data_IF_434905807341
#
_entry.id   IF_434905807341
#
_cell.length_a   1.000
_cell.length_b   1.000
_cell.length_c   1.000
_cell.angle_alpha   90.00
_cell.angle_beta   90.00
_cell.angle_gamma   90.00
#
_symmetry.space_group_name_H-M   'P 1'
#
loop_
_entity.id
_entity.type
_entity.pdbx_description
1 polymer ?
#
# COMPACT_ATOMS: atom_id res chain seq x y z
N UNK A 1 5.59 10.88 -2.31
CA UNK A 1 4.19 11.44 -2.25
C UNK A 1 3.89 10.64 -0.63
N UNK A 2 3.88 10.76 0.58
CA UNK A 2 3.41 10.31 1.75
C UNK A 2 1.88 10.60 1.80
N UNK A 3 1.09 9.02 1.98
CA UNK A 3 -0.60 8.73 2.28
C UNK A 3 -0.72 8.50 3.29
N UNK A 4 -1.83 8.58 3.61
CA UNK A 4 -2.02 7.20 5.28
C UNK A 4 -3.06 6.51 5.16
N UNK A 5 -2.86 4.99 5.48
CA UNK A 5 -3.51 4.27 5.46
C UNK A 5 -4.97 3.93 6.33
N UNK A 6 -6.17 4.27 5.63
CA UNK A 6 -7.37 4.34 6.05
C UNK A 6 -7.79 2.97 6.16
N UNK A 7 -7.83 2.09 5.00
CA UNK A 7 -7.99 0.63 5.79
C UNK A 7 -7.75 -0.55 5.00
N UNK A 8 -7.29 -1.55 5.63
CA UNK A 8 -6.55 -2.49 5.10
C UNK A 8 -7.04 -3.92 4.66
N UNK A 9 -6.55 -4.26 3.67
CA UNK A 9 -7.59 -5.48 3.02
C UNK A 9 -6.71 -6.59 2.60
N UNK A 10 -6.25 -7.38 3.54
CA UNK A 10 -5.12 -8.24 3.17
C UNK A 10 -5.86 -9.59 2.16
N UNK A 11 -5.21 -9.50 1.40
CA UNK A 11 -5.11 -10.83 0.44
C UNK A 11 -3.97 -11.80 0.78
N UNK A 12 -5.06 -13.26 0.07
CA UNK A 12 -3.92 -14.31 0.48
C UNK A 12 -2.95 -14.27 -0.49
N UNK A 13 -1.83 -14.99 0.38
CA UNK A 13 -0.41 -14.59 -0.13
C UNK A 13 -0.13 -14.97 -1.27
N UNK A 14 0.36 -14.81 -1.73
CA UNK A 14 0.54 -14.80 -3.60
C UNK A 14 0.94 -16.13 -3.91
N UNK A 15 1.35 -16.87 -4.72
CA UNK A 15 1.81 -18.19 -5.17
C UNK A 15 3.18 -18.07 -4.74
N UNK A 16 3.74 -16.90 -5.05
CA UNK A 16 5.20 -16.66 -5.22
C UNK A 16 5.51 -16.05 -3.47
N UNK A 17 5.33 -16.13 -2.68
CA UNK A 17 5.37 -16.18 -1.33
C UNK A 17 6.00 -14.54 -1.33
N UNK A 18 4.62 -13.48 -1.73
CA UNK A 18 4.64 -12.31 -1.66
C UNK A 18 3.11 -11.65 -0.62
N UNK A 19 3.06 -10.80 0.03
CA UNK A 19 1.64 -10.60 0.36
C UNK A 19 1.77 -9.53 -0.41
N UNK A 20 -0.15 -9.65 -0.61
CA UNK A 20 -0.81 -8.56 -1.33
C UNK A 20 -1.70 -7.97 -0.12
N UNK A 21 -2.22 -6.69 -0.20
CA UNK A 21 -3.10 -5.97 -0.17
C UNK A 21 -4.00 -4.72 -0.87
N UNK A 22 -4.91 -4.53 -0.50
CA UNK A 22 -5.73 -3.29 -1.11
C UNK A 22 -5.72 -2.66 -0.01
N UNK A 23 -5.38 -1.34 0.06
CA UNK A 23 -5.17 -0.19 0.90
C UNK A 23 -5.73 1.09 0.94
N UNK A 24 -7.12 1.26 1.17
CA UNK A 24 -7.48 2.80 1.62
C UNK A 24 -7.13 3.51 2.02
N UNK A 25 -6.87 4.92 1.22
CA UNK A 25 -5.81 5.59 1.17
C UNK A 25 -6.78 7.03 1.56
N UNK A 26 -6.12 8.15 1.95
CA UNK A 26 -7.01 9.59 2.43
C UNK A 26 -6.34 10.65 1.07
N UNK A 27 -5.38 10.15 0.42
CA UNK A 27 -4.99 10.92 -1.32
C UNK A 27 -3.99 9.92 -2.00
N UNK A 28 -4.60 9.87 -2.79
CA UNK A 28 -3.38 9.27 -4.27
C UNK A 28 -2.85 10.75 -4.52
N UNK A 29 -2.76 12.10 -4.68
CA UNK A 29 -2.00 13.28 -5.06
C UNK A 29 -2.32 12.69 -6.77
N UNK A 30 -1.05 12.97 -7.32
CA UNK A 30 -1.01 12.98 -8.89
C UNK A 30 -0.78 11.70 -9.54
N UNK A 31 -0.80 10.53 -8.66
CA UNK A 31 -0.29 9.49 -9.55
C UNK A 31 -0.99 9.06 -10.50
N UNK A 32 -0.35 8.68 -11.67
CA UNK A 32 -1.71 8.11 -12.82
C UNK A 32 -2.05 6.91 -12.76
N UNK A 33 -3.14 6.86 -13.04
CA UNK A 33 -4.22 5.21 -12.63
C UNK A 33 -3.23 4.39 -13.54
N UNK A 34 -3.11 3.12 -12.60
CA UNK A 34 -2.64 1.83 -13.58
C UNK A 34 -1.16 1.94 -13.21
N UNK A 35 -0.49 2.64 -12.91
CA UNK A 35 1.00 3.20 -12.64
C UNK A 35 1.66 2.25 -11.51
N UNK A 36 2.66 1.62 -11.60
CA UNK A 36 3.24 0.87 -10.32
C UNK A 36 4.65 1.48 -10.50
N UNK A 37 4.89 1.47 -9.10
CA UNK A 37 6.26 2.20 -8.64
C UNK A 37 6.73 1.94 -7.52
N UNK A 38 8.12 1.49 -6.78
CA UNK A 38 8.45 2.16 -5.99
C UNK A 38 7.87 2.43 -4.67
N UNK A 39 7.76 1.70 -3.31
CA UNK A 39 7.11 2.52 -2.50
C UNK A 39 7.78 2.13 -0.88
N UNK A 40 7.02 2.66 0.30
CA UNK A 40 7.85 1.84 1.75
C UNK A 40 6.54 2.74 2.52
N UNK A 41 6.16 1.20 3.64
CA UNK A 41 5.21 1.71 4.48
C UNK A 41 6.28 2.14 5.69
N UNK A 42 5.73 3.19 5.81
CA UNK A 42 6.51 3.30 7.49
C UNK A 42 5.13 3.56 8.36
N UNK A 43 5.71 3.01 9.84
CA UNK A 43 4.92 2.87 10.76
C UNK A 43 4.82 4.51 11.56
N UNK A 44 3.26 4.73 11.98
CA UNK A 44 2.63 5.49 12.28
C UNK A 44 3.59 5.96 13.55
N UNK A 45 4.17 5.59 14.21
CA UNK A 45 5.62 5.60 15.31
C UNK A 45 6.94 6.19 14.67
N UNK A 46 6.87 5.58 13.51
CA UNK A 46 8.25 5.64 12.79
C UNK A 46 9.41 4.82 13.13
N UNK A 47 9.08 3.90 13.99
CA UNK A 47 9.66 2.46 14.03
C UNK A 47 10.36 2.05 12.99
N UNK A 48 9.24 1.53 12.24
CA UNK A 48 9.57 0.58 11.10
C UNK A 48 9.02 1.40 9.70
N UNK A 49 10.02 1.02 8.98
CA UNK A 49 10.44 1.05 7.19
C UNK A 49 10.31 -0.17 6.68
N UNK A 50 9.65 -0.25 5.62
CA UNK A 50 9.28 -1.72 5.13
C UNK A 50 9.17 -1.15 3.45
N UNK A 51 10.43 -1.96 2.51
CA UNK A 51 9.90 -1.28 1.60
C UNK A 51 9.00 -2.11 0.56
N UNK A 52 8.51 -1.42 -0.85
CA UNK A 52 6.94 -2.67 -0.77
C UNK A 52 7.42 -1.56 -2.50
N UNK A 53 6.65 -2.18 -3.12
CA UNK A 53 5.74 -1.83 -4.69
C UNK A 53 4.07 -1.56 -4.18
N UNK A 54 3.81 -0.07 -4.78
CA UNK A 54 2.46 -0.01 -4.88
C UNK A 54 2.33 -0.17 -6.11
N UNK A 55 0.83 -0.08 -6.59
CA UNK A 55 -0.12 -0.51 -8.04
C UNK A 55 -1.44 0.83 -7.88
N UNK A 56 -1.81 1.61 -8.52
CA UNK A 56 -2.90 2.82 -8.72
C UNK A 56 -3.72 1.70 -9.69
N UNK A 57 -4.66 0.83 -9.05
CA UNK A 57 -5.70 0.46 -10.34
C UNK A 57 -6.85 1.14 -10.53
N UNK A 58 -7.24 0.91 -11.57
CA UNK A 58 -8.52 1.54 -12.18
C UNK A 58 -9.69 1.57 -11.59
N UNK A 59 -10.26 2.47 -11.06
CA UNK A 59 -11.66 2.53 -10.45
C UNK A 59 -12.78 1.28 -11.02
N UNK A 60 -13.28 0.86 -9.76
CA UNK A 60 -14.59 0.01 -10.64
C UNK A 60 -15.65 1.03 -10.61
N UNK A 61 -15.77 2.46 -9.66
CA UNK A 61 -16.47 2.87 -10.00
C UNK A 61 -16.28 4.57 -9.71
N UNK A 62 -17.51 5.70 -9.60
CA UNK A 62 -16.99 6.53 -9.61
C UNK A 62 -16.99 7.25 -7.74
N UNK A 63 -17.73 5.93 -7.09
CA UNK A 63 -17.77 6.54 -5.54
C UNK A 63 -16.96 5.18 -4.87
N UNK A 64 -16.05 4.62 -5.61
CA UNK A 64 -14.93 3.86 -4.61
C UNK A 64 -13.64 5.01 -4.23
N UNK A 65 -13.47 4.45 -2.81
CA UNK A 65 -12.71 5.55 -2.33
C UNK A 65 -11.05 5.58 -2.98
N UNK A 66 -10.38 6.30 -2.61
CA UNK A 66 -9.09 6.06 -2.92
C UNK A 66 -7.93 4.94 -2.75
N UNK A 67 -7.81 3.83 -3.41
CA UNK A 67 -7.20 2.89 -2.84
C UNK A 67 -6.20 2.55 -3.67
N UNK A 68 -4.92 1.72 -2.97
CA UNK A 68 -3.78 1.16 -3.54
C UNK A 68 -3.67 -0.72 -3.67
N UNK A 69 -3.27 -0.72 -4.95
CA UNK A 69 -2.71 -2.44 -4.10
C UNK A 69 -1.21 -2.83 -3.79
N UNK A 70 -0.89 -2.62 -2.67
CA UNK A 70 0.28 -3.25 -1.88
C UNK A 70 1.04 -4.44 -2.31
N UNK A 71 2.15 -4.40 -2.86
CA UNK A 71 3.11 -5.74 -2.70
C UNK A 71 4.15 -5.98 -1.74
N UNK A 72 4.79 -6.72 -0.86
CA UNK A 72 5.60 -7.00 -0.19
C UNK A 72 6.11 -8.00 -0.10
N UNK A 73 7.33 -8.71 -0.03
CA UNK A 73 8.10 -9.20 -0.02
C UNK A 73 7.27 -10.54 1.44
N UNK A 74 6.85 -11.94 1.57
CA UNK A 74 6.64 -12.02 3.26
C UNK A 74 7.52 -12.30 3.96
N UNK A 75 8.81 -12.49 3.62
CA UNK A 75 10.14 -12.58 4.78
C UNK A 75 10.24 -10.55 5.57
N UNK A 76 9.60 -9.53 4.55
CA UNK A 76 9.55 -8.67 5.73
C UNK A 76 8.75 -8.62 7.00
N UNK A 77 7.66 -8.83 7.00
CA UNK A 77 6.78 -9.26 8.04
C UNK A 77 5.44 -8.26 7.81
N UNK A 78 5.88 -7.43 6.78
CA UNK A 78 4.76 -6.52 6.51
C UNK A 78 3.09 -6.64 6.78
N UNK A 79 2.67 -7.93 6.75
CA UNK A 79 1.63 -8.42 7.09
C UNK A 79 1.17 -8.21 8.36
N UNK A 80 1.85 -8.42 9.44
CA UNK A 80 2.07 -8.18 10.94
C UNK A 80 2.56 -6.98 11.60
N UNK A 81 3.12 -6.00 10.80
CA UNK A 81 3.72 -5.17 11.32
C UNK A 81 2.35 -3.86 11.01
N UNK A 82 2.50 -3.89 10.03
CA UNK A 82 1.30 -2.67 9.02
C UNK A 82 -0.12 -2.51 9.84
N UNK A 83 -0.47 -1.82 9.63
CA UNK A 83 -1.76 -1.00 10.27
C UNK A 83 -2.47 0.38 10.16
N UNK A 84 -3.54 0.21 10.49
CA UNK A 84 -4.37 1.60 9.90
C UNK A 84 -3.49 2.92 10.92
N UNK A 85 -3.73 3.70 10.03
CA UNK A 85 -2.71 4.62 10.56
C UNK A 85 -1.14 5.39 10.18
N UNK A 86 -0.71 4.31 9.48
CA UNK A 86 0.52 3.85 9.36
C UNK A 86 0.85 4.78 8.18
N UNK A 87 1.78 4.97 7.26
CA UNK A 87 1.74 5.75 5.57
C UNK A 87 2.75 5.07 4.91
N UNK A 88 2.16 4.95 3.50
CA UNK A 88 2.60 4.54 2.37
C UNK A 88 3.34 5.65 1.52
N UNK A 89 5.25 5.95 1.55
CA UNK A 89 5.69 6.56 1.15
C UNK A 89 6.29 5.96 -0.30
N UNK A 90 5.54 6.74 -1.45
CA UNK A 90 5.89 6.68 -3.01
C UNK A 90 7.55 7.52 -2.95
N UNK A 91 8.16 6.65 -3.71
CA UNK A 91 10.03 7.05 -3.84
C UNK A 91 9.99 7.79 -5.25
N UNK A 92 10.59 8.51 -5.28
CA UNK A 92 10.81 9.10 -6.55
C UNK A 92 11.98 9.04 -7.57
#
# INVERSE_FOLDING_TARGET
MKTKILDIWALSDHKNGDNLFVLDVDDLGDMAKETRMPAKVVSSDGEHEIPCEIYRPRPNNEFEPPHLQLRAASHLGLKHTMKVGDFVILED
#
